data_IF_610395886788
#
_entry.id   IF_610395886788
#
_cell.length_a   1.000
_cell.length_b   1.000
_cell.length_c   1.000
_cell.angle_alpha   90.00
_cell.angle_beta   90.00
_cell.angle_gamma   90.00
#
_symmetry.space_group_name_H-M   'P 1'
#
loop_
_entity.id
_entity.type
_entity.pdbx_description
1 polymer ?
#
# COMPACT_ATOMS: atom_id res chain seq x y z
N UNK A 1 34.42 -16.43 22.38
CA UNK A 1 33.17 -15.96 22.53
C UNK A 1 33.05 -14.50 21.10
N UNK A 2 32.16 -15.31 20.39
CA UNK A 2 31.72 -14.63 19.51
C UNK A 2 31.74 -13.10 19.23
N UNK A 3 31.92 -12.23 18.54
CA UNK A 3 31.51 -10.49 18.60
C UNK A 3 30.09 -10.82 18.58
N UNK A 4 29.21 -10.59 19.26
CA UNK A 4 27.93 -10.07 18.95
C UNK A 4 28.20 -8.36 17.84
N UNK A 5 27.87 -8.30 16.72
CA UNK A 5 28.19 -7.55 15.42
C UNK A 5 26.74 -6.97 15.64
N UNK A 6 26.51 -5.83 16.32
CA UNK A 6 25.32 -5.03 16.88
C UNK A 6 25.65 -4.12 15.41
N UNK A 7 24.40 -4.57 14.84
CA UNK A 7 24.59 -3.53 13.66
C UNK A 7 23.22 -2.88 14.16
N UNK A 8 23.73 -1.17 13.85
CA UNK A 8 22.50 -0.20 13.78
C UNK A 8 21.53 -0.60 13.65
N UNK A 9 20.03 -0.36 14.50
CA UNK A 9 18.84 -0.89 13.35
C UNK A 9 18.13 0.61 14.17
N UNK A 10 17.10 1.06 12.82
CA UNK A 10 16.37 1.85 12.54
C UNK A 10 15.27 1.52 12.14
N UNK A 11 13.79 1.55 13.15
CA UNK A 11 12.81 1.17 12.88
C UNK A 11 11.73 1.82 12.94
N UNK A 12 10.80 1.96 11.68
CA UNK A 12 10.43 2.75 10.73
C UNK A 12 8.55 2.08 10.95
N UNK A 13 7.46 3.31 11.35
CA UNK A 13 6.32 2.93 11.30
C UNK A 13 4.94 3.59 11.91
N UNK A 14 4.37 2.93 12.24
CA UNK A 14 2.72 3.52 13.07
C UNK A 14 3.10 3.36 14.45
N UNK A 15 3.97 2.40 15.06
CA UNK A 15 4.06 2.49 16.87
C UNK A 15 4.53 3.57 17.26
N UNK A 16 4.07 3.81 18.33
CA UNK A 16 5.25 4.75 19.47
C UNK A 16 6.29 4.02 19.72
N UNK A 17 7.09 3.31 19.77
CA UNK A 17 8.08 2.43 19.43
C UNK A 17 9.25 2.53 18.30
N UNK A 18 8.45 3.23 17.14
CA UNK A 18 9.02 3.41 16.08
C UNK A 18 10.20 4.65 16.20
N UNK A 19 11.58 4.42 15.67
CA UNK A 19 12.38 5.40 15.65
C UNK A 19 11.94 6.97 14.72
N UNK A 20 11.55 6.17 13.34
CA UNK A 20 10.59 6.93 12.22
C UNK A 20 9.37 7.04 12.04
N UNK A 21 8.11 7.98 12.97
CA UNK A 21 6.52 7.69 12.79
C UNK A 21 6.13 8.63 12.54
N UNK A 22 5.04 7.89 11.70
CA UNK A 22 4.16 9.42 11.35
C UNK A 22 2.57 9.49 12.06
N UNK A 23 2.51 10.97 12.18
CA UNK A 23 1.64 11.31 13.44
C UNK A 23 0.55 12.40 12.27
N UNK A 24 -0.80 12.29 12.70
CA UNK A 24 -1.97 12.58 11.96
C UNK A 24 -2.07 12.85 10.71
N UNK A 25 -1.80 11.55 10.34
CA UNK A 25 -2.13 11.29 8.75
C UNK A 25 -3.63 11.41 8.58
N UNK A 26 -3.81 11.87 7.22
CA UNK A 26 -5.03 12.44 6.89
C UNK A 26 -5.02 12.19 5.08
N UNK A 27 -6.08 11.48 4.82
CA UNK A 27 -6.12 10.75 3.27
C UNK A 27 -7.33 11.88 2.66
N UNK A 28 -6.72 12.18 1.22
CA UNK A 28 -7.39 12.79 0.30
C UNK A 28 -7.23 12.10 -0.96
N UNK A 29 -8.52 12.79 -1.87
CA UNK A 29 -8.36 12.33 -3.21
C UNK A 29 -6.47 12.92 -4.04
N UNK A 30 -6.07 14.02 -3.30
CA UNK A 30 -5.01 14.68 -3.44
C UNK A 30 -3.67 14.05 -3.40
N UNK A 31 -3.64 12.75 -2.23
CA UNK A 31 -2.60 12.11 -1.66
C UNK A 31 -3.35 11.94 -0.15
N UNK A 32 -1.66 11.50 0.84
CA UNK A 32 -1.92 11.27 2.39
C UNK A 32 -0.65 12.40 2.76
N UNK A 33 -1.25 13.35 3.81
CA UNK A 33 -0.44 14.49 4.22
C UNK A 33 -0.24 13.46 5.86
N UNK A 34 1.12 14.07 6.31
CA UNK A 34 1.41 12.93 8.03
C UNK A 34 2.75 14.12 8.34
N UNK A 35 2.80 14.09 9.67
CA UNK A 35 4.10 14.80 10.26
C UNK A 35 4.58 13.44 10.55
N UNK A 36 6.04 13.41 10.44
CA UNK A 36 7.14 12.35 11.16
C UNK A 36 8.30 13.33 11.74
N UNK A 37 8.03 12.62 13.03
CA UNK A 37 9.22 12.23 13.71
C UNK A 37 10.12 11.14 14.11
N UNK A 38 11.08 11.56 14.44
CA UNK A 38 12.57 11.14 14.73
C UNK A 38 12.47 11.03 16.14
N UNK A 39 12.58 10.21 16.66
CA UNK A 39 13.15 9.58 18.20
C UNK A 39 12.31 10.51 18.96
N UNK A 40 10.92 10.93 18.76
CA UNK A 40 9.83 11.77 19.44
C UNK A 40 10.26 13.17 19.09
N UNK A 41 10.80 13.66 17.99
CA UNK A 41 11.21 14.44 17.62
C UNK A 41 10.45 15.19 16.78
N UNK A 42 9.44 16.07 16.35
CA UNK A 42 8.74 16.21 14.97
C UNK A 42 9.67 17.03 14.08
N UNK A 43 10.05 16.68 12.92
CA UNK A 43 11.42 17.26 12.09
C UNK A 43 10.59 17.77 10.63
N UNK A 44 8.96 17.54 10.29
CA UNK A 44 8.29 18.70 9.42
C UNK A 44 7.17 17.38 8.81
N UNK A 45 6.48 18.05 7.76
CA UNK A 45 5.36 17.62 7.51
C UNK A 45 5.96 17.06 5.95
N UNK A 46 5.00 15.59 5.77
CA UNK A 46 5.51 15.45 4.21
C UNK A 46 4.31 15.16 3.24
N UNK A 47 3.79 15.65 2.62
CA UNK A 47 2.43 15.13 1.81
C UNK A 47 3.46 14.25 0.14
N UNK A 48 2.24 13.09 0.31
CA UNK A 48 3.06 12.27 -1.06
C UNK A 48 1.71 12.24 -1.54
N UNK A 49 1.47 12.14 -3.03
CA UNK A 49 0.46 11.22 -3.69
C UNK A 49 0.24 9.81 -3.57
N UNK A 50 0.88 9.31 -3.08
CA UNK A 50 0.58 7.70 -2.67
C UNK A 50 -0.40 7.89 -1.49
N UNK A 51 -1.37 6.76 -1.20
CA UNK A 51 -2.76 6.40 -0.38
C UNK A 51 -2.73 5.04 -0.19
N UNK A 52 -3.07 4.91 1.04
CA UNK A 52 -3.06 4.15 2.31
C UNK A 52 -1.88 4.00 3.36
N UNK A 53 -2.00 3.58 4.79
CA UNK A 53 -1.36 3.24 5.52
C UNK A 53 0.04 2.43 5.14
N UNK A 54 0.09 1.66 4.30
CA UNK A 54 1.26 0.40 3.70
C UNK A 54 2.24 1.73 2.91
N UNK A 55 1.78 2.66 2.49
CA UNK A 55 2.35 3.73 1.55
C UNK A 55 2.75 4.80 2.15
N UNK A 56 2.48 5.15 3.84
CA UNK A 56 2.75 5.65 4.27
C UNK A 56 4.05 4.80 5.16
N UNK A 57 3.95 3.98 5.77
CA UNK A 57 4.96 3.32 6.25
C UNK A 57 6.37 2.68 4.99
N UNK A 58 6.24 3.06 3.43
CA UNK A 58 7.15 2.14 2.48
C UNK A 58 7.95 4.17 2.81
N UNK A 59 6.81 4.93 3.05
CA UNK A 59 7.53 6.70 2.49
C UNK A 59 8.59 6.93 3.47
N UNK A 60 7.59 6.67 5.10
CA UNK A 60 8.83 6.11 6.76
C UNK A 60 10.11 5.66 6.32
N UNK A 61 10.28 4.49 5.66
CA UNK A 61 11.53 3.38 5.41
C UNK A 61 12.36 4.95 4.14
N UNK A 62 11.97 5.18 3.36
CA UNK A 62 12.79 5.87 2.25
C UNK A 62 13.18 7.35 3.10
N UNK A 63 12.45 7.78 4.49
CA UNK A 63 12.48 8.75 4.94
C UNK A 63 13.95 8.61 5.90
N UNK A 64 13.60 6.84 6.61
CA UNK A 64 14.55 6.78 7.27
C UNK A 64 16.19 6.27 6.75
N UNK A 65 16.37 6.12 5.71
CA UNK A 65 17.17 5.77 5.06
C UNK A 65 17.76 7.43 4.51
N UNK A 66 17.06 7.83 3.95
CA UNK A 66 17.67 8.86 3.46
C UNK A 66 18.11 10.44 4.80
N UNK A 67 17.63 10.11 5.72
CA UNK A 67 18.48 10.61 7.17
C UNK A 67 20.05 10.24 7.29
N UNK A 68 19.50 8.70 7.30
CA UNK A 68 20.75 8.01 7.74
C UNK A 68 21.96 8.17 6.66
N UNK A 69 21.81 8.38 5.39
CA UNK A 69 22.38 8.74 4.10
C UNK A 69 23.01 10.43 4.40
N UNK A 70 22.25 11.25 5.37
CA UNK A 70 22.87 12.65 5.81
C UNK A 70 21.94 13.53 4.85
N UNK A 71 20.86 12.76 4.18
CA UNK A 71 20.17 14.21 3.56
C UNK A 71 19.40 15.51 4.54
N UNK A 72 19.13 15.91 4.06
CA UNK A 72 18.24 17.43 4.81
C UNK A 72 17.30 17.08 4.30
N UNK A 73 16.06 16.74 5.83
CA UNK A 73 14.75 16.81 5.40
C UNK A 73 14.18 17.71 4.44
N UNK A 74 13.85 18.43 3.80
CA UNK A 74 13.24 19.36 3.17
C UNK A 74 13.77 18.84 1.44
N UNK A 75 15.08 18.14 1.56
CA UNK A 75 15.54 17.64 0.07
C UNK A 75 14.78 16.28 0.07
N UNK A 76 14.41 15.11 1.21
CA UNK A 76 14.00 13.93 1.18
C UNK A 76 12.32 14.51 0.47
N UNK A 77 12.11 15.27 1.75
CA UNK A 77 10.32 15.83 1.25
C UNK A 77 10.48 16.19 -0.12
N UNK A 78 10.75 17.12 -1.07
CA UNK A 78 11.41 17.31 -2.54
C UNK A 78 10.96 16.19 -3.29
N UNK A 79 12.00 15.24 -2.60
CA UNK A 79 12.31 14.58 -3.60
C UNK A 79 10.61 13.04 -3.42
N UNK A 80 9.94 13.22 -2.43
CA UNK A 80 9.15 12.55 -1.96
C UNK A 80 7.63 12.89 -2.86
N UNK A 81 7.63 14.35 -2.66
CA UNK A 81 6.66 15.64 -3.22
C UNK A 81 6.44 14.94 -5.42
N UNK A 82 7.73 14.44 -5.55
CA UNK A 82 8.09 14.41 -6.87
C UNK A 82 7.47 13.25 -7.24
N UNK A 83 7.47 12.53 -6.38
CA UNK A 83 6.91 10.55 -6.68
C UNK A 83 5.62 10.22 -6.95
N UNK A 84 5.55 10.08 -8.38
CA UNK A 84 4.25 9.74 -9.27
C UNK A 84 3.74 8.47 -8.60
N UNK A 85 4.31 7.29 -8.03
CA UNK A 85 3.86 5.98 -8.21
C UNK A 85 4.36 4.82 -8.89
N UNK A 86 4.20 3.65 -8.32
CA UNK A 86 4.23 3.12 -9.40
C UNK A 86 3.51 2.35 -10.44
N UNK A 87 3.90 2.06 -11.61
CA UNK A 87 3.16 1.38 -12.74
C UNK A 87 2.48 0.52 -12.02
N UNK A 88 0.75 0.16 -12.30
CA UNK A 88 0.04 -1.06 -11.52
C UNK A 88 -0.02 -1.19 -9.85
N UNK A 89 0.46 -0.08 -9.34
CA UNK A 89 0.17 0.46 -7.77
C UNK A 89 -0.96 1.31 -7.47
N UNK A 90 -1.79 1.36 -6.91
CA UNK A 90 -3.31 1.86 -6.85
C UNK A 90 -3.21 3.11 -8.12
N UNK A 91 -2.89 2.85 -9.08
CA UNK A 91 -2.86 3.37 -10.32
C UNK A 91 -4.20 4.05 -10.78
N UNK A 92 -4.50 5.71 -10.76
CA UNK A 92 -5.19 6.23 -11.24
C UNK A 92 -5.49 5.85 -12.99
N UNK A 93 -6.33 5.28 -13.41
CA UNK A 93 -6.11 5.24 -15.18
C UNK A 93 -7.23 6.51 -15.23
N UNK A 94 -8.38 6.69 -15.31
CA UNK A 94 -9.14 7.91 -15.64
C UNK A 94 -10.04 8.22 -14.47
N UNK A 95 -11.25 9.23 -14.84
CA UNK A 95 -12.44 9.26 -14.79
C UNK A 95 -13.26 9.57 -15.71
N UNK A 96 -14.33 8.65 -15.41
CA UNK A 96 -15.54 8.61 -16.65
C UNK A 96 -16.94 8.38 -16.33
N UNK A 97 -17.79 9.78 -16.61
CA UNK A 97 -19.07 9.29 -16.36
C UNK A 97 -19.33 9.17 -14.83
N UNK A 98 -18.50 9.51 -14.04
CA UNK A 98 -18.53 9.72 -12.37
C UNK A 98 -17.62 9.03 -11.97
N UNK A 99 -17.38 7.87 -12.55
CA UNK A 99 -16.62 6.75 -12.24
C UNK A 99 -14.95 6.97 -12.20
N UNK A 100 -14.75 6.89 -11.14
CA UNK A 100 -12.88 6.43 -10.98
C UNK A 100 -12.51 5.37 -11.28
N UNK A 101 -11.39 5.31 -11.86
CA UNK A 101 -11.07 3.90 -12.31
C UNK A 101 -9.50 3.71 -11.86
N UNK A 102 -9.49 2.70 -11.17
CA UNK A 102 -7.97 2.36 -10.06
C UNK A 102 -7.58 1.15 -10.91
N UNK A 103 -5.92 0.87 -11.41
CA UNK A 103 -5.82 -0.54 -11.40
C UNK A 103 -4.86 -0.91 -10.70
N UNK A 104 -4.48 -1.74 -9.36
CA UNK A 104 -3.66 -2.40 -9.01
C UNK A 104 -3.29 -4.12 -9.31
N UNK A 105 -1.79 -4.32 -9.16
CA UNK A 105 -1.57 -5.42 -9.03
C UNK A 105 -1.41 -6.50 -7.68
N UNK A 106 -2.56 -6.26 -6.92
CA UNK A 106 -2.92 -6.92 -5.81
C UNK A 106 -3.36 -8.26 -6.35
N UNK A 107 -2.93 -9.34 -5.70
CA UNK A 107 -3.17 -10.60 -5.88
C UNK A 107 -3.17 -11.54 -5.02
N UNK A 108 -2.46 -11.22 -3.99
CA UNK A 108 -2.31 -11.84 -2.55
C UNK A 108 -3.63 -11.33 -1.61
N UNK A 109 -4.08 -11.95 -1.00
CA UNK A 109 -5.58 -11.37 0.24
C UNK A 109 -4.57 -10.17 0.99
N UNK A 110 -3.71 -10.20 1.29
CA UNK A 110 -2.92 -9.16 2.00
C UNK A 110 -2.96 -7.82 1.30
N UNK A 111 -2.51 -8.20 0.16
CA UNK A 111 -2.40 -6.58 -1.10
C UNK A 111 -4.15 -6.24 -1.39
N UNK A 112 -4.85 -7.20 -1.60
CA UNK A 112 -6.44 -7.22 -1.92
C UNK A 112 -7.18 -5.79 -0.56
N UNK A 113 -6.77 -6.24 0.61
CA UNK A 113 -7.05 -5.83 1.65
C UNK A 113 -6.68 -4.65 2.14
N UNK A 114 -5.36 -4.53 1.68
CA UNK A 114 -4.63 -2.89 2.02
C UNK A 114 -5.14 -1.74 0.91
N UNK A 115 -5.38 -2.27 -0.51
CA UNK A 115 -6.17 -1.96 -1.45
C UNK A 115 -7.19 -1.16 -0.90
N UNK A 116 -8.09 -2.55 -0.93
CA UNK A 116 -9.61 -1.49 -0.86
C UNK A 116 -10.07 -0.64 0.59
N UNK A 117 -8.74 -0.94 1.86
CA UNK A 117 -9.06 -0.14 2.43
C UNK A 117 -8.41 1.47 2.16
N UNK A 118 -7.43 1.73 1.90
CA UNK A 118 -6.61 2.60 1.02
C UNK A 118 -7.45 3.35 0.44
N UNK A 119 -8.38 2.51 -0.23
CA UNK A 119 -10.13 3.20 -1.47
C UNK A 119 -10.63 4.02 -0.42
N UNK A 120 -11.27 3.09 0.69
CA UNK A 120 -12.59 3.69 1.76
C UNK A 120 -12.15 4.71 2.35
N UNK A 121 -10.25 4.89 2.63
CA UNK A 121 -10.30 5.90 3.76
C UNK A 121 -9.94 7.03 2.76
N UNK A 122 -9.82 6.91 1.52
CA UNK A 122 -9.60 8.14 0.46
C UNK A 122 -10.78 8.42 -0.22
N UNK A 123 -11.45 7.71 -0.70
CA UNK A 123 -12.70 8.20 -1.17
C UNK A 123 -13.89 7.68 -0.41
N UNK A 124 -14.59 8.93 -0.37
CA UNK A 124 -16.19 8.34 0.37
C UNK A 124 -17.30 8.11 -0.85
N UNK A 125 -16.71 6.77 -1.34
CA UNK A 125 -17.16 6.81 -2.93
C UNK A 125 -17.65 5.01 -2.65
N UNK A 126 -19.07 4.43 -3.20
CA UNK A 126 -19.01 2.91 -3.46
C UNK A 126 -18.03 2.55 -4.24
N UNK A 127 -17.35 1.46 -3.69
CA UNK A 127 -16.23 0.65 -4.37
C UNK A 127 -16.46 -0.77 -4.90
N UNK A 128 -16.47 -0.60 -6.31
CA UNK A 128 -16.60 -2.32 -7.17
C UNK A 128 -15.52 -2.50 -7.09
N UNK A 129 -14.81 -3.90 -6.55
CA UNK A 129 -13.66 -4.72 -6.99
C UNK A 129 -13.98 -5.43 -8.64
N UNK A 130 -13.04 -5.22 -9.66
CA UNK A 130 -13.20 -6.38 -10.20
C UNK A 130 -11.95 -7.37 -10.05
N UNK A 131 -11.63 -8.38 -9.87
CA UNK A 131 -10.71 -9.49 -9.61
C UNK A 131 -10.36 -10.52 -10.52
N UNK A 132 -9.15 -10.26 -10.88
CA UNK A 132 -9.08 -11.57 -12.20
C UNK A 132 -8.02 -12.23 -11.25
N UNK A 133 -7.96 -13.50 -10.56
CA UNK A 133 -7.56 -14.66 -10.12
C UNK A 133 -6.61 -15.06 -10.38
N UNK A 134 -4.81 -15.10 -10.03
CA UNK A 134 -3.89 -15.43 -10.55
C UNK A 134 -3.22 -16.65 -10.41
N UNK A 135 -3.29 -17.85 -11.13
CA UNK A 135 -2.71 -19.38 -10.84
C UNK A 135 -4.04 -19.83 -10.18
N UNK A 136 -3.95 -21.03 -10.45
CA UNK A 136 -5.19 -22.15 -10.08
C UNK A 136 -4.62 -22.26 -8.58
N UNK A 137 -3.49 -23.01 -8.79
CA UNK A 137 -2.39 -23.30 -7.14
C UNK A 137 -3.33 -22.23 -5.96
N UNK A 138 -2.39 -21.03 -6.40
CA UNK A 138 -2.84 -19.45 -5.55
C UNK A 138 -4.52 -19.45 -5.66
N UNK A 139 -5.20 -20.02 -5.79
CA UNK A 139 -6.57 -19.52 -6.17
C UNK A 139 -7.37 -20.86 -5.19
N UNK A 140 -6.60 -21.76 -5.14
CA UNK A 140 -7.08 -23.16 -4.51
C UNK A 140 -6.66 -22.73 -2.37
N UNK A 141 -5.37 -22.45 -2.62
CA UNK A 141 -4.72 -22.05 -1.69
C UNK A 141 -5.07 -21.04 -0.93
N UNK A 142 -5.78 -20.15 -0.90
CA UNK A 142 -6.49 -18.85 -0.20
C UNK A 142 -7.77 -18.71 -0.68
N UNK A 143 -8.12 -19.72 -1.01
CA UNK A 143 -10.43 -19.16 -1.53
C UNK A 143 -10.56 -18.53 -0.62
N UNK A 144 -10.53 -19.19 0.71
CA UNK A 144 -11.35 -18.42 1.59
C UNK A 144 -10.59 -17.16 2.23
N UNK A 145 -9.35 -16.72 2.53
CA UNK A 145 -8.79 -15.09 2.43
C UNK A 145 -9.25 -14.65 1.59
N UNK A 146 -9.24 -15.26 -0.13
CA UNK A 146 -9.84 -14.33 -0.82
C UNK A 146 -11.31 -13.71 -0.92
N UNK A 147 -12.19 -14.62 -0.62
CA UNK A 147 -13.31 -14.27 0.29
C UNK A 147 -13.49 -12.71 1.31
N UNK A 148 -12.83 -13.34 2.16
CA UNK A 148 -12.37 -12.19 3.38
C UNK A 148 -11.99 -11.08 3.20
N UNK A 149 -10.84 -10.81 2.12
CA UNK A 149 -10.09 -9.82 1.94
C UNK A 149 -10.91 -9.13 0.85
N UNK A 150 -12.09 -9.25 0.06
CA UNK A 150 -12.97 -8.43 -0.67
C UNK A 150 -13.72 -7.83 0.53
N UNK A 151 -14.26 -8.39 1.92
CA UNK A 151 -15.19 -8.05 2.45
C UNK A 151 -15.44 -6.37 2.60
N UNK A 152 -14.31 -5.67 2.16
CA UNK A 152 -14.43 -3.67 2.10
C UNK A 152 -14.75 -3.86 0.83
N UNK A 153 -15.54 -4.39 0.02
CA UNK A 153 -16.16 -3.89 -1.36
C UNK A 153 -17.28 -3.99 -1.21
N UNK A 154 -17.97 -2.92 -1.84
CA UNK A 154 -19.37 -3.10 -2.14
C UNK A 154 -20.20 -4.24 -3.28
N UNK A 155 -19.17 -3.99 -4.02
CA UNK A 155 -19.73 -5.17 -4.81
C UNK A 155 -18.38 -5.56 -5.44
N UNK A 156 -18.52 -7.06 -5.36
CA UNK A 156 -17.58 -8.17 -6.14
C UNK A 156 -17.68 -8.69 -7.30
N UNK A 157 -16.88 -8.01 -8.53
CA UNK A 157 -17.04 -8.75 -9.56
C UNK A 157 -15.63 -9.67 -9.58
N UNK A 158 -15.57 -11.23 -9.74
CA UNK A 158 -14.79 -11.94 -10.63
C UNK A 158 -14.64 -12.53 -11.24
N UNK A 159 -13.48 -12.39 -12.31
CA UNK A 159 -13.90 -13.29 -13.64
C UNK A 159 -13.18 -14.57 -13.66
N UNK A 160 -12.90 -15.31 -14.62
CA UNK A 160 -12.38 -16.56 -14.87
C UNK A 160 -10.69 -16.46 -13.96
N UNK A 161 -10.13 -17.51 -14.03
CA UNK A 161 -9.03 -17.85 -13.24
C UNK A 161 -8.08 -17.85 -14.40
N UNK A 162 -6.51 -16.60 -14.32
CA UNK A 162 -5.63 -16.42 -15.05
C UNK A 162 -4.49 -17.58 -15.18
N UNK A 163 -4.69 -18.77 -15.85
CA UNK A 163 -3.88 -19.71 -15.10
C UNK A 163 -2.43 -19.79 -15.22
N UNK A 164 -2.33 -18.45 -16.17
CA UNK A 164 -0.73 -17.95 -16.42
C UNK A 164 0.06 -19.02 -17.28
N UNK A 165 0.52 -19.85 -16.09
CA UNK A 165 1.35 -21.23 -16.44
C UNK A 165 0.68 -22.66 -16.24
N UNK A 166 -0.06 -22.65 -15.28
CA UNK A 166 -0.93 -24.08 -15.12
C UNK A 166 -1.71 -23.83 -16.03
N UNK A 167 -2.00 -25.51 -15.79
CA UNK A 167 -3.28 -26.40 -16.30
C UNK A 167 -4.19 -25.87 -15.09
N UNK A 168 -5.87 -25.92 -15.57
CA UNK A 168 -7.08 -25.76 -14.77
C UNK A 168 -6.61 -27.07 -13.81
N UNK A 169 -7.14 -26.49 -12.43
CA UNK A 169 -7.79 -27.36 -11.66
C UNK A 169 -9.13 -27.78 -11.28
N UNK A 170 -9.49 -29.07 -11.42
CA UNK A 170 -10.73 -29.67 -11.17
C UNK A 170 -11.64 -29.01 -9.64
N UNK A 171 -12.67 -28.15 -9.88
CA UNK A 171 -13.38 -27.55 -9.21
C UNK A 171 -12.81 -26.04 -8.32
N UNK A 172 -11.50 -25.56 -9.45
CA UNK A 172 -11.10 -24.36 -8.93
C UNK A 172 -11.14 -23.40 -9.94
N UNK A 173 -12.60 -22.46 -9.89
CA UNK A 173 -13.16 -21.72 -10.51
C UNK A 173 -12.40 -20.16 -10.29
N UNK A 174 -13.49 -18.80 -11.18
CA UNK A 174 -13.61 -17.50 -10.40
C UNK A 174 -14.77 -17.49 -9.91
#
# INVERSE_FOLDING_TARGET
MMPKNVRRVITYGLSTQADVRAVKISFSEKGTDFEVLVSDRPVGSVHTKLVGLHNVKNTLAAIAVGIELGLDFEDIKRGLAKFQGVYRRFQIKGYVSGILVIDDFAHHPTEIRVTLQAAKMTYDRRVVAVFQPHLYSRTKEFAHEFGKAFLDSDVLVVTDVYGAREEPIEGVTG
#
